data_IF_280448672665
#
_entry.id   IF_280448672665
#
_cell.length_a   1.000
_cell.length_b   1.000
_cell.length_c   1.000
_cell.angle_alpha   90.00
_cell.angle_beta   90.00
_cell.angle_gamma   90.00
#
_symmetry.space_group_name_H-M   'P 1'
#
loop_
_entity.id
_entity.type
_entity.pdbx_description
1 polymer ?
#
# COMPACT_ATOMS: atom_id res chain seq x y z
N UNK A 1 -68.86 -14.50 4.40
CA UNK A 1 -68.45 -13.59 3.42
C UNK A 1 -66.55 -13.20 4.26
N UNK A 2 -65.38 -13.95 3.87
CA UNK A 2 -64.21 -13.32 3.74
C UNK A 2 -63.78 -14.16 5.62
N UNK A 3 -63.30 -15.48 5.25
CA UNK A 3 -61.62 -15.31 5.83
C UNK A 3 -60.63 -14.25 6.18
N UNK A 4 -59.72 -14.05 6.85
CA UNK A 4 -58.50 -13.99 7.27
C UNK A 4 -57.61 -15.09 8.36
N UNK A 5 -57.04 -15.82 7.87
CA UNK A 5 -56.29 -16.10 8.32
C UNK A 5 -55.00 -15.69 8.97
N UNK A 6 -54.56 -15.35 10.46
CA UNK A 6 -53.71 -14.56 10.62
C UNK A 6 -52.72 -15.50 11.24
N UNK A 7 -51.37 -15.61 9.92
CA UNK A 7 -50.08 -16.05 10.13
C UNK A 7 -49.02 -14.87 10.84
N UNK A 8 -49.14 -14.97 12.45
CA UNK A 8 -47.87 -14.70 12.44
C UNK A 8 -46.73 -15.20 12.99
N UNK A 9 -45.35 -15.37 11.55
CA UNK A 9 -44.25 -15.76 11.97
C UNK A 9 -43.97 -15.72 12.78
N UNK A 10 -42.86 -16.24 13.63
CA UNK A 10 -42.01 -16.05 14.58
C UNK A 10 -40.77 -15.42 14.53
N UNK A 11 -40.39 -14.60 14.21
CA UNK A 11 -38.92 -13.72 13.83
C UNK A 11 -37.85 -14.41 15.07
N UNK A 12 -36.79 -15.03 13.94
CA UNK A 12 -36.05 -15.72 14.30
C UNK A 12 -34.81 -14.66 14.42
N UNK A 13 -34.55 -14.50 16.30
CA UNK A 13 -33.00 -14.16 16.09
C UNK A 13 -31.89 -14.09 15.45
N UNK A 14 -31.21 -13.91 14.66
CA UNK A 14 -30.22 -14.05 14.10
C UNK A 14 -29.28 -13.35 14.59
N UNK A 15 -28.81 -13.30 15.78
CA UNK A 15 -27.49 -12.88 16.14
C UNK A 15 -26.33 -12.86 15.33
N UNK A 16 -25.95 -11.61 14.55
CA UNK A 16 -24.86 -12.17 13.94
C UNK A 16 -23.83 -11.47 14.49
N UNK A 17 -23.04 -12.24 15.14
CA UNK A 17 -21.62 -12.07 15.98
C UNK A 17 -21.13 -10.93 15.08
N UNK A 18 -20.69 -10.01 15.24
CA UNK A 18 -20.20 -8.93 14.47
C UNK A 18 -17.84 -9.69 14.64
N UNK A 19 -17.89 -10.77 13.57
CA UNK A 19 -16.91 -10.74 14.00
C UNK A 19 -15.75 -9.82 13.50
N UNK A 20 -14.75 -8.96 13.77
CA UNK A 20 -14.00 -8.16 13.50
C UNK A 20 -13.80 -8.25 11.96
N UNK A 21 -13.91 -7.54 11.45
CA UNK A 21 -13.89 -6.89 10.04
C UNK A 21 -12.75 -6.58 10.07
N UNK A 22 -11.53 -7.76 10.14
CA UNK A 22 -10.15 -7.40 9.61
C UNK A 22 -10.22 -6.99 8.25
N UNK A 23 -9.58 -5.87 7.97
CA UNK A 23 -9.67 -5.65 6.28
C UNK A 23 -8.68 -6.30 5.75
N UNK A 24 -9.30 -6.94 4.36
CA UNK A 24 -8.28 -7.90 3.46
C UNK A 24 -7.37 -7.20 2.96
N UNK A 25 -6.35 -8.16 2.82
CA UNK A 25 -4.46 -7.47 2.65
C UNK A 25 -4.88 -6.88 1.17
N UNK A 26 -6.05 -7.10 0.41
CA UNK A 26 -6.57 -6.75 -0.76
C UNK A 26 -6.81 -5.21 -0.69
N UNK A 27 -7.15 -4.68 0.56
CA UNK A 27 -7.63 -3.21 0.66
C UNK A 27 -6.05 -2.40 1.21
N UNK A 28 -5.16 -2.70 0.94
CA UNK A 28 -3.53 -1.89 1.30
C UNK A 28 -3.31 -1.63 -0.16
N UNK A 29 -3.27 -0.52 -0.84
CA UNK A 29 -2.81 -0.04 -1.97
C UNK A 29 -1.47 -0.71 -2.64
N UNK A 30 -0.92 -1.22 -3.79
CA UNK A 30 0.28 -1.33 -3.75
C UNK A 30 1.05 -0.61 -3.85
N UNK A 31 1.03 0.63 -4.48
CA UNK A 31 1.52 2.07 -4.94
C UNK A 31 0.52 3.41 -4.52
N UNK A 32 1.04 4.01 -3.72
CA UNK A 32 0.50 5.12 -3.07
C UNK A 32 2.34 6.50 -3.24
N UNK A 33 2.25 7.27 -3.88
CA UNK A 33 3.19 7.45 -4.24
C UNK A 33 2.73 9.31 -4.99
N UNK A 34 3.92 10.55 -4.11
CA UNK A 34 3.36 11.55 -4.51
C UNK A 34 3.17 11.72 -6.24
N UNK A 35 2.38 12.60 -6.96
CA UNK A 35 2.05 12.65 -8.56
C UNK A 35 2.76 13.44 -9.02
N UNK A 36 3.66 14.42 -8.24
CA UNK A 36 5.20 14.70 -9.14
C UNK A 36 6.00 14.69 -8.18
N UNK A 37 7.08 15.01 -9.05
CA UNK A 37 8.54 15.98 -8.17
C UNK A 37 9.39 14.65 -7.44
N UNK A 38 10.32 15.11 -7.19
CA UNK A 38 11.51 14.70 -6.35
C UNK A 38 11.08 13.88 -4.50
N UNK A 39 11.18 12.58 -4.70
CA UNK A 39 10.93 12.45 -2.84
C UNK A 39 11.50 11.27 -2.55
N UNK A 40 11.68 10.92 -1.47
CA UNK A 40 12.43 9.40 -0.64
C UNK A 40 10.91 8.44 -1.15
N UNK A 41 11.10 7.56 -1.33
CA UNK A 41 10.60 6.50 -1.31
C UNK A 41 10.94 5.09 -0.20
N UNK A 42 10.15 3.96 0.03
CA UNK A 42 10.88 2.76 0.60
C UNK A 42 9.93 1.77 0.12
N UNK A 43 10.51 0.45 -0.12
CA UNK A 43 9.93 -0.74 -0.31
C UNK A 43 9.08 -1.11 0.92
N UNK A 44 8.39 -1.65 0.80
CA UNK A 44 7.74 -2.29 2.26
C UNK A 44 7.24 -3.71 1.50
N UNK A 45 7.37 -4.88 2.78
CA UNK A 45 6.67 -6.01 2.55
C UNK A 45 5.65 -5.58 4.05
N UNK A 46 4.59 -6.12 3.18
CA UNK A 46 3.23 -5.68 4.10
C UNK A 46 2.86 -7.54 4.62
N UNK A 47 2.48 -7.78 5.60
CA UNK A 47 2.09 -9.11 6.05
C UNK A 47 0.98 -8.91 6.84
N UNK A 48 -0.10 -9.59 6.69
CA UNK A 48 -1.68 -9.81 7.12
C UNK A 48 -1.36 -10.55 8.46
N UNK A 49 -1.49 -10.27 9.80
CA UNK A 49 -1.12 -11.17 10.82
C UNK A 49 -2.05 -12.17 10.70
N UNK A 50 -3.17 -11.67 10.39
CA UNK A 50 -4.83 -12.76 11.01
C UNK A 50 -4.47 -14.12 9.53
N UNK A 51 -4.35 -13.81 8.30
CA UNK A 51 -3.82 -15.07 7.74
C UNK A 51 -2.30 -15.26 7.25
N UNK A 52 -1.62 -14.58 7.13
CA UNK A 52 0.07 -14.60 7.26
C UNK A 52 0.33 -14.26 5.57
N UNK A 53 -0.80 -14.10 5.27
CA UNK A 53 -0.37 -13.65 3.67
C UNK A 53 0.36 -11.97 3.10
N UNK A 54 1.57 -12.14 2.30
CA UNK A 54 1.85 -11.33 2.39
C UNK A 54 2.37 -10.77 0.47
N UNK A 55 2.53 -9.15 0.85
CA UNK A 55 2.80 -8.33 -0.63
C UNK A 55 3.94 -7.37 -0.58
N UNK A 56 4.47 -7.01 -1.72
CA UNK A 56 4.80 -6.03 -1.69
C UNK A 56 4.19 -4.26 -2.32
N UNK A 57 4.49 -3.72 -1.71
CA UNK A 57 4.08 -2.25 -1.50
C UNK A 57 4.88 -1.13 -1.76
N UNK A 58 4.74 -0.06 -2.56
CA UNK A 58 5.27 1.26 -2.78
C UNK A 58 4.95 2.29 -2.13
N UNK A 59 6.05 2.79 -1.60
CA UNK A 59 5.50 4.73 -0.51
C UNK A 59 6.50 5.64 -0.89
N UNK A 60 5.96 6.91 -1.39
CA UNK A 60 6.56 7.93 -1.42
C UNK A 60 6.25 9.48 -1.33
N UNK A 61 7.13 10.27 -0.32
CA UNK A 61 5.96 11.34 -0.17
C UNK A 61 6.66 12.46 -0.10
N UNK A 62 6.44 13.42 -0.44
CA UNK A 62 7.11 15.26 -0.60
C UNK A 62 7.63 15.47 0.88
N UNK A 63 6.61 15.51 1.76
CA UNK A 63 6.30 15.90 2.80
C UNK A 63 6.93 14.78 4.02
N UNK A 64 7.32 14.09 3.51
CA UNK A 64 8.07 13.16 4.46
C UNK A 64 10.01 13.38 4.10
N UNK A 65 10.53 14.33 5.26
CA UNK A 65 12.20 14.61 4.85
C UNK A 65 12.73 13.30 4.57
N UNK A 66 12.53 12.66 5.81
CA UNK A 66 13.27 10.80 5.66
C UNK A 66 12.08 9.49 5.44
N UNK A 67 13.20 8.43 5.23
CA UNK A 67 12.55 7.25 4.90
C UNK A 67 11.69 6.67 5.82
N UNK A 68 12.12 6.66 7.29
CA UNK A 68 11.51 6.86 8.53
C UNK A 68 10.01 7.50 8.87
N UNK A 69 9.78 8.52 7.83
CA UNK A 69 8.50 8.87 8.01
C UNK A 69 7.76 8.49 7.17
N UNK A 70 8.26 8.08 6.66
CA UNK A 70 7.40 7.13 5.10
C UNK A 70 6.69 6.28 5.61
N UNK A 71 7.91 5.26 6.63
CA UNK A 71 7.41 4.12 7.26
C UNK A 71 6.30 3.96 8.10
N UNK A 72 6.74 5.38 9.09
CA UNK A 72 5.37 5.88 10.04
C UNK A 72 4.19 6.19 9.28
N UNK A 73 4.57 6.68 8.42
CA UNK A 73 2.88 7.55 7.75
C UNK A 73 2.37 6.30 7.87
N UNK A 74 2.95 4.97 6.49
CA UNK A 74 1.83 4.06 6.19
C UNK A 74 1.87 3.22 7.38
N UNK A 75 2.56 3.08 8.76
CA UNK A 75 2.04 2.68 9.77
C UNK A 75 0.49 2.87 10.46
N UNK A 76 0.56 4.11 10.04
CA UNK A 76 -0.90 5.08 10.80
C UNK A 76 -1.86 4.07 9.96
N UNK A 77 -1.82 4.50 8.65
CA UNK A 77 -2.78 4.56 7.61
C UNK A 77 -3.36 3.02 7.31
N UNK A 78 -2.49 2.11 7.43
CA UNK A 78 -2.63 0.89 7.24
C UNK A 78 -3.36 0.14 8.46
N UNK A 79 -2.99 0.47 9.60
CA UNK A 79 -3.48 -0.01 10.91
C UNK A 79 -2.56 -1.04 11.29
N UNK A 80 -3.40 -1.66 12.65
CA UNK A 80 -2.45 -2.49 13.52
C UNK A 80 -2.47 -4.13 12.93
N UNK A 81 -3.55 -4.61 12.14
CA UNK A 81 -3.82 -5.57 11.69
C UNK A 81 -2.88 -5.91 11.03
N UNK A 82 -1.65 -5.55 10.43
CA UNK A 82 -0.67 -5.68 9.35
C UNK A 82 0.64 -5.37 10.39
N UNK A 83 1.85 -5.85 9.69
CA UNK A 83 2.99 -5.84 9.86
C UNK A 83 3.81 -5.58 8.87
N UNK A 84 4.31 -4.00 8.45
CA UNK A 84 4.96 -3.78 8.01
C UNK A 84 6.56 -3.97 8.60
N UNK A 85 7.41 -4.36 7.25
CA UNK A 85 8.62 -4.26 6.82
C UNK A 85 9.44 -3.74 6.03
N UNK A 86 10.09 -2.53 6.15
CA UNK A 86 11.30 -1.82 5.08
C UNK A 86 11.90 -2.90 4.83
N UNK A 87 11.92 -2.81 3.27
CA UNK A 87 13.31 -3.50 2.28
C UNK A 87 14.24 -2.65 1.70
N UNK A 88 13.99 -1.44 2.11
CA UNK A 88 15.14 -0.47 1.71
C UNK A 88 14.42 0.22 1.08
N UNK A 89 14.93 1.58 0.53
CA UNK A 89 14.72 2.76 0.05
C UNK A 89 15.51 3.18 -0.82
N UNK A 90 14.97 4.67 -1.28
CA UNK A 90 15.61 5.67 -2.40
C UNK A 90 15.21 6.90 -2.83
N UNK A 91 14.85 7.03 -3.46
CA UNK A 91 14.15 8.18 -4.19
C UNK A 91 13.15 7.77 -5.52
N UNK A 92 12.17 8.59 -5.68
CA UNK A 92 11.32 8.98 -6.87
C UNK A 92 11.91 9.81 -7.56
N UNK A 93 12.06 9.79 -8.76
CA UNK A 93 11.55 11.31 -9.56
C UNK A 93 10.24 11.14 -10.51
N UNK A 94 9.19 11.71 -10.23
CA UNK A 94 8.29 11.71 -10.72
C UNK A 94 7.65 12.74 -11.89
N UNK A 95 7.57 12.30 -13.19
CA UNK A 95 7.68 13.70 -14.17
C UNK A 95 6.29 13.11 -15.23
N UNK A 96 5.35 13.57 -14.94
CA UNK A 96 4.01 13.32 -15.40
C UNK A 96 3.62 13.66 -16.37
N UNK A 97 3.91 15.36 -16.71
CA UNK A 97 3.78 15.83 -17.87
C UNK A 97 4.81 14.58 -18.75
N UNK A 98 5.97 14.02 -18.33
CA UNK A 98 7.00 13.06 -19.58
C UNK A 98 6.14 11.77 -19.49
N UNK A 99 5.37 11.48 -18.82
CA UNK A 99 5.01 10.24 -18.42
C UNK A 99 6.53 9.19 -17.62
N UNK A 100 7.59 9.91 -17.64
CA UNK A 100 8.57 9.21 -16.70
C UNK A 100 8.35 9.34 -15.05
N UNK A 101 9.35 7.83 -14.96
CA UNK A 101 9.31 7.88 -13.34
C UNK A 101 10.25 7.03 -13.49
N UNK A 102 11.49 7.54 -12.68
CA UNK A 102 13.14 7.02 -12.55
C UNK A 102 13.22 6.77 -10.87
N UNK A 103 13.25 5.34 -10.50
CA UNK A 103 13.69 5.13 -9.18
C UNK A 103 15.17 4.91 -8.99
N UNK A 104 15.76 5.22 -7.81
CA UNK A 104 16.87 5.80 -7.68
C UNK A 104 17.74 5.53 -6.48
N UNK A 105 19.00 5.98 -6.22
CA UNK A 105 19.73 5.88 -5.07
C UNK A 105 19.65 4.95 -3.81
N UNK A 106 19.96 5.26 -2.47
CA UNK A 106 19.43 4.02 -1.01
C UNK A 106 18.70 5.24 0.02
N UNK A 107 18.17 4.45 0.65
CA UNK A 107 17.98 4.88 2.43
C UNK A 107 19.01 5.07 3.45
N UNK A 108 19.28 5.81 3.88
CA UNK A 108 20.57 5.91 4.55
C UNK A 108 20.23 5.03 6.30
N UNK A 109 18.95 4.80 6.47
CA UNK A 109 18.75 3.63 7.33
C UNK A 109 18.68 2.61 7.19
N UNK A 110 17.74 2.46 5.97
CA UNK A 110 17.25 0.80 5.53
C UNK A 110 18.33 0.11 4.63
N UNK A 111 19.32 1.00 4.18
CA UNK A 111 19.96 0.41 2.86
C UNK A 111 19.01 0.63 1.41
N UNK A 112 19.64 0.37 0.16
CA UNK A 112 19.29 0.27 -0.98
C UNK A 112 17.97 -0.61 -1.30
N UNK A 113 17.05 -0.34 -1.66
CA UNK A 113 16.11 -1.11 -2.07
C UNK A 113 16.42 -2.03 -3.46
N UNK A 114 15.51 -3.23 -3.20
CA UNK A 114 15.45 -4.11 -5.06
C UNK A 114 14.39 -3.13 -5.59
N UNK A 115 15.32 -2.03 -6.62
CA UNK A 115 14.75 -1.13 -7.67
C UNK A 115 13.66 -1.79 -8.44
N UNK A 116 14.00 -2.90 -8.98
CA UNK A 116 13.66 -3.59 -10.33
C UNK A 116 12.03 -4.04 -9.49
N UNK A 117 12.02 -4.51 -8.07
CA UNK A 117 10.48 -5.20 -8.02
C UNK A 117 9.78 -3.90 -7.94
N UNK A 118 10.39 -2.69 -7.23
CA UNK A 118 9.61 -1.13 -6.93
C UNK A 118 9.34 -0.57 -8.50
N UNK A 119 10.13 -0.86 -9.44
CA UNK A 119 9.57 -0.18 -10.93
C UNK A 119 8.79 -1.55 -11.48
N UNK A 120 8.33 -2.79 -10.95
CA UNK A 120 7.73 -3.74 -11.22
C UNK A 120 6.03 -3.21 -10.78
N UNK A 121 5.85 -3.02 -9.60
CA UNK A 121 4.90 -2.74 -8.86
C UNK A 121 4.16 -1.24 -9.41
N UNK A 122 5.26 -0.23 -9.55
CA UNK A 122 4.64 1.13 -10.50
C UNK A 122 4.01 0.81 -11.61
N UNK A 123 4.81 -0.06 -12.16
CA UNK A 123 3.97 -0.28 -13.85
C UNK A 123 2.39 -0.93 -13.59
N UNK A 124 2.04 -1.67 -12.31
CA UNK A 124 1.12 -1.76 -12.31
C UNK A 124 0.05 -0.32 -12.26
N UNK A 125 0.57 0.50 -11.51
CA UNK A 125 0.09 1.76 -11.42
C UNK A 125 -0.54 2.87 -12.65
N UNK A 126 1.04 2.89 -13.21
CA UNK A 126 1.53 3.58 -14.33
C UNK A 126 2.02 2.66 -15.58
N UNK A 127 1.32 2.04 -16.29
CA UNK A 127 1.12 1.34 -17.53
C UNK A 127 1.75 2.17 -18.71
N UNK A 128 1.42 3.09 -19.04
CA UNK A 128 1.59 4.13 -20.31
C UNK A 128 2.99 4.70 -19.46
N UNK A 129 3.53 4.38 -18.38
CA UNK A 129 4.65 5.70 -18.12
C UNK A 129 6.23 4.36 -18.71
N UNK A 130 7.06 5.56 -19.21
CA UNK A 130 8.35 5.06 -19.09
C UNK A 130 9.14 4.76 -17.40
N UNK A 131 9.82 3.96 -17.09
CA UNK A 131 9.76 3.36 -15.83
C UNK A 131 10.85 3.09 -15.59
N UNK A 132 12.10 3.56 -14.70
CA UNK A 132 13.38 2.96 -15.01
C UNK A 132 13.91 2.80 -13.68
N UNK A 133 14.94 2.69 -13.50
CA UNK A 133 15.99 2.57 -12.22
C UNK A 133 17.42 2.56 -12.35
N UNK A 134 18.14 3.22 -11.55
CA UNK A 134 19.69 3.49 -11.45
C UNK A 134 19.79 2.73 -10.22
N UNK A 135 20.87 2.50 -10.20
CA UNK A 135 21.85 1.45 -8.93
C UNK A 135 23.08 3.05 -8.40
N UNK A 136 22.74 3.82 -9.25
CA UNK A 136 23.79 4.75 -8.90
C UNK A 136 22.75 6.51 -7.85
N UNK A 137 23.54 7.59 -7.67
CA UNK A 137 23.02 8.71 -7.33
C UNK A 137 22.52 8.72 -5.89
N UNK A 138 22.35 9.78 -5.09
CA UNK A 138 21.78 9.88 -3.83
C UNK A 138 19.93 10.62 -4.12
#
# INVERSE_FOLDING_TARGET
>A
MRLVRVLIVAARNASTSLKNLAMPLTSVADVDIDPQGVFKYILIKVMDKASNEEKLIVRGYKRCPFHGDVLEETEKAVGSDFKLKCLGGGRIRHEPDKHEILVYGYSQGYGPADHQKSVDILKTKYPDYKITFSSEGY
#
